data_IF_832851299036
#
_entry.id   IF_832851299036
#
_cell.length_a   1.000
_cell.length_b   1.000
_cell.length_c   1.000
_cell.angle_alpha   90.00
_cell.angle_beta   90.00
_cell.angle_gamma   90.00
#
_symmetry.space_group_name_H-M   'P 1'
#
loop_
_entity.id
_entity.type
_entity.pdbx_description
1 polymer ?
#
# COMPACT_ATOMS: atom_id res chain seq x y z
N UNK A 1 -16.27 38.03 -14.20
CA UNK A 1 -16.34 37.19 -15.26
C UNK A 1 -15.41 36.98 -16.15
N UNK A 2 -14.95 35.96 -16.14
CA UNK A 2 -13.58 35.21 -17.02
C UNK A 2 -14.05 34.02 -18.02
N UNK A 3 -13.23 34.01 -19.47
CA UNK A 3 -13.19 32.95 -20.11
C UNK A 3 -12.13 32.10 -20.12
N UNK A 4 -11.37 31.18 -20.19
CA UNK A 4 -10.20 30.42 -20.21
C UNK A 4 -10.43 29.30 -21.10
N UNK A 5 -9.78 29.16 -22.19
CA UNK A 5 -9.49 27.79 -22.52
C UNK A 5 -8.72 27.11 -22.17
N UNK A 6 -8.55 25.77 -21.94
CA UNK A 6 -7.88 24.61 -21.56
C UNK A 6 -6.27 24.61 -22.55
N UNK A 7 -5.32 24.82 -21.90
CA UNK A 7 -3.85 24.65 -23.14
C UNK A 7 -3.59 23.71 -23.13
N UNK A 8 -4.19 22.51 -23.46
CA UNK A 8 -4.53 20.82 -23.48
C UNK A 8 -5.21 20.42 -24.74
N UNK A 9 -6.53 21.03 -24.82
CA UNK A 9 -7.70 20.41 -25.26
C UNK A 9 -8.24 21.98 -25.78
N UNK A 10 -8.12 22.09 -27.12
CA UNK A 10 -8.99 22.68 -28.10
C UNK A 10 -10.18 22.79 -27.77
N UNK A 11 -11.35 23.65 -27.57
CA UNK A 11 -12.71 24.08 -27.72
C UNK A 11 -12.90 23.50 -26.12
N UNK A 12 -11.85 22.99 -25.27
CA UNK A 12 -12.40 22.95 -24.39
C UNK A 12 -12.38 24.20 -22.93
N UNK A 13 -13.32 24.68 -22.69
CA UNK A 13 -13.35 26.17 -21.82
C UNK A 13 -13.68 26.28 -20.43
N UNK A 14 -13.60 27.01 -19.81
CA UNK A 14 -14.09 27.41 -18.41
C UNK A 14 -14.55 28.92 -18.29
N UNK A 15 -15.69 28.83 -17.71
CA UNK A 15 -16.38 30.25 -17.60
C UNK A 15 -16.28 30.57 -15.96
N UNK A 16 -15.45 31.76 -15.82
CA UNK A 16 -16.32 32.22 -14.31
C UNK A 16 -17.44 33.46 -14.47
N UNK A 17 -18.51 32.97 -13.66
CA UNK A 17 -19.66 33.36 -13.92
C UNK A 17 -20.29 34.20 -12.57
N UNK A 18 -21.16 34.89 -12.20
CA UNK A 18 -21.85 35.49 -10.98
C UNK A 18 -22.25 34.22 -9.94
N UNK A 19 -22.26 32.57 -10.77
CA UNK A 19 -23.10 31.76 -9.92
C UNK A 19 -22.02 30.44 -10.39
N UNK A 20 -21.19 30.34 -9.72
CA UNK A 20 -19.70 29.31 -10.16
C UNK A 20 -19.60 29.26 -11.44
N UNK A 21 -18.90 28.44 -11.73
CA UNK A 21 -18.02 27.97 -12.54
C UNK A 21 -18.50 26.89 -13.64
N UNK A 22 -18.50 27.24 -15.21
CA UNK A 22 -18.97 26.47 -15.80
C UNK A 22 -17.85 25.81 -17.07
N UNK A 23 -17.94 24.99 -17.75
CA UNK A 23 -17.25 23.89 -18.60
C UNK A 23 -18.25 23.66 -20.11
N UNK A 24 -17.83 23.86 -21.21
CA UNK A 24 -17.78 23.74 -22.59
C UNK A 24 -16.78 22.94 -23.20
N UNK A 25 -17.67 21.82 -24.22
CA UNK A 25 -16.62 21.11 -24.43
C UNK A 25 -16.81 21.22 -26.09
N UNK A 26 -17.26 22.29 -26.68
CA UNK A 26 -17.96 22.83 -27.87
C UNK A 26 -17.66 24.05 -28.48
N UNK A 27 -16.24 24.41 -28.01
CA UNK A 27 -16.04 25.69 -28.22
C UNK A 27 -17.26 27.43 -27.56
N UNK A 28 -17.83 26.78 -26.74
CA UNK A 28 -18.70 27.54 -25.96
C UNK A 28 -19.89 27.90 -26.75
N UNK A 29 -20.43 26.67 -27.68
CA UNK A 29 -21.56 26.67 -28.19
C UNK A 29 -22.57 26.18 -27.10
N UNK A 30 -22.14 25.42 -26.15
CA UNK A 30 -23.43 24.18 -24.85
C UNK A 30 -22.31 24.45 -23.89
N UNK A 31 -22.43 25.06 -22.53
CA UNK A 31 -22.56 25.56 -21.00
C UNK A 31 -23.13 23.89 -20.15
N UNK A 32 -22.28 23.43 -19.31
CA UNK A 32 -22.55 23.05 -18.14
C UNK A 32 -21.96 23.70 -17.03
N UNK A 33 -22.95 23.21 -16.12
CA UNK A 33 -22.57 23.91 -14.91
C UNK A 33 -21.17 23.07 -14.78
N UNK A 34 -19.97 23.60 -13.43
CA UNK A 34 -19.08 22.84 -12.93
C UNK A 34 -18.99 23.32 -11.28
N UNK A 35 -19.42 21.89 -10.64
CA UNK A 35 -19.50 22.11 -9.64
C UNK A 35 -18.75 21.51 -8.89
N UNK A 36 -17.44 21.47 -7.99
CA UNK A 36 -16.78 20.84 -7.53
C UNK A 36 -17.28 20.84 -5.96
N UNK A 37 -18.49 21.13 -5.55
CA UNK A 37 -19.15 21.46 -4.48
C UNK A 37 -18.70 22.66 -4.11
N UNK A 38 -18.60 23.51 -4.61
CA UNK A 38 -18.76 25.34 -4.50
C UNK A 38 -20.37 25.56 -3.85
N UNK A 39 -20.01 26.56 -2.90
CA UNK A 39 -21.43 27.22 -3.00
C UNK A 39 -21.80 28.37 -4.00
N UNK A 40 -22.95 28.84 -4.59
CA UNK A 40 -23.20 29.65 -5.50
C UNK A 40 -22.47 30.93 -4.87
N UNK A 41 -21.58 31.06 -5.51
CA UNK A 41 -21.34 32.51 -5.22
C UNK A 41 -20.22 33.17 -6.67
N UNK A 42 -20.09 34.73 -6.62
CA UNK A 42 -19.48 34.88 -7.64
C UNK A 42 -17.96 34.35 -7.58
N UNK A 43 -17.63 34.28 -9.13
CA UNK A 43 -16.04 33.77 -9.70
C UNK A 43 -15.96 34.78 -10.31
N UNK A 44 -14.65 35.38 -9.79
CA UNK A 44 -13.69 36.34 -10.41
C UNK A 44 -13.00 36.31 -11.63
N UNK A 45 -12.26 34.93 -11.48
CA UNK A 45 -11.16 34.45 -12.52
C UNK A 45 -11.21 33.34 -12.19
N UNK A 46 -10.29 32.95 -13.33
CA UNK A 46 -9.88 31.12 -13.67
C UNK A 46 -8.58 31.48 -14.56
N UNK A 47 -7.92 30.50 -14.08
CA UNK A 47 -6.39 29.80 -14.08
C UNK A 47 -6.41 28.36 -14.21
N UNK A 48 -5.92 28.28 -15.62
CA UNK A 48 -5.71 26.58 -16.04
C UNK A 48 -4.27 26.34 -15.62
N UNK A 49 -3.81 25.81 -14.91
CA UNK A 49 -2.08 25.66 -14.45
C UNK A 49 -1.91 24.31 -14.47
N UNK A 50 -1.23 23.26 -15.64
CA UNK A 50 -0.97 22.27 -16.01
C UNK A 50 -1.97 21.16 -15.62
N UNK A 51 -2.42 20.50 -14.56
CA UNK A 51 -3.78 19.34 -14.60
C UNK A 51 -4.57 19.91 -13.45
N UNK A 52 -4.39 21.35 -12.90
CA UNK A 52 -5.14 21.81 -11.82
C UNK A 52 -6.15 22.81 -13.04
N UNK A 53 -7.40 23.71 -11.94
CA UNK A 53 -7.73 24.55 -12.05
C UNK A 53 -8.15 25.59 -10.88
N UNK A 54 -7.56 26.40 -11.05
CA UNK A 54 -7.53 27.48 -9.75
C UNK A 54 -8.56 28.10 -9.65
N UNK A 55 -9.67 28.28 -9.12
CA UNK A 55 -10.78 29.45 -9.23
C UNK A 55 -10.79 30.51 -8.05
N UNK A 56 -10.49 31.88 -8.27
CA UNK A 56 -10.71 33.04 -7.75
C UNK A 56 -12.65 33.02 -7.31
N UNK A 57 -12.71 33.66 -6.04
CA UNK A 57 -13.61 33.50 -5.76
C UNK A 57 -14.05 34.69 -4.97
N UNK A 58 -15.31 35.57 -4.98
CA UNK A 58 -15.44 36.93 -4.67
C UNK A 58 -15.88 36.29 -2.98
N UNK A 59 -14.82 36.97 -2.02
CA UNK A 59 -15.30 36.84 -0.59
C UNK A 59 -14.80 35.88 0.14
N UNK A 60 -14.01 34.74 -0.47
CA UNK A 60 -13.56 33.61 0.26
C UNK A 60 -12.78 32.54 -0.53
N UNK A 61 -11.71 33.81 -0.94
CA UNK A 61 -10.11 33.38 -1.17
C UNK A 61 -9.93 32.59 -2.92
N UNK A 62 -9.86 31.50 -2.46
CA UNK A 62 -9.62 30.66 -3.90
C UNK A 62 -9.89 28.97 -3.50
N UNK A 63 -10.04 28.65 -4.82
CA UNK A 63 -10.10 27.21 -4.71
C UNK A 63 -10.08 26.38 -5.55
N UNK A 64 -8.67 25.51 -5.28
CA UNK A 64 -7.78 24.60 -6.52
C UNK A 64 -9.08 22.96 -6.87
N UNK A 65 -9.43 22.92 -8.22
CA UNK A 65 -9.47 21.97 -8.63
C UNK A 65 -8.91 20.93 -9.04
N UNK A 66 -7.92 20.13 -8.21
CA UNK A 66 -6.85 19.38 -8.65
C UNK A 66 -7.70 18.09 -9.71
N UNK A 67 -6.41 17.47 -10.46
CA UNK A 67 -6.77 16.63 -11.74
C UNK A 67 -8.18 16.77 -12.20
N UNK A 68 -7.72 18.08 -13.33
CA UNK A 68 -8.63 17.98 -14.18
C UNK A 68 -8.28 17.27 -15.53
N UNK A 69 -7.79 16.25 -15.35
CA UNK A 69 -7.95 15.35 -16.66
C UNK A 69 -8.61 14.13 -16.84
N UNK A 70 -9.99 14.01 -16.11
CA UNK A 70 -10.97 13.34 -16.51
C UNK A 70 -11.64 14.19 -17.21
N UNK A 71 -11.91 15.81 -16.71
CA UNK A 71 -12.78 17.02 -17.68
C UNK A 71 -11.73 16.53 -18.83
N UNK A 72 -10.45 16.94 -19.17
CA UNK A 72 -9.81 16.99 -20.23
C UNK A 72 -10.46 15.96 -20.91
N UNK A 73 -10.47 14.48 -20.90
CA UNK A 73 -11.10 13.11 -21.25
C UNK A 73 -12.24 13.33 -21.66
N UNK A 74 -13.59 13.90 -21.19
CA UNK A 74 -15.08 13.69 -21.34
C UNK A 74 -14.94 14.14 -22.83
N UNK A 75 -15.59 12.64 -23.29
CA UNK A 75 -16.31 12.39 -24.48
C UNK A 75 -17.53 12.13 -24.36
N UNK A 76 -18.82 12.36 -24.87
CA UNK A 76 -20.00 12.15 -25.27
C UNK A 76 -19.98 10.52 -25.16
N UNK A 77 -20.94 9.65 -24.51
CA UNK A 77 -21.20 8.27 -24.06
C UNK A 77 -20.09 7.67 -23.05
N UNK A 78 -18.81 8.30 -23.12
CA UNK A 78 -17.57 7.95 -22.42
C UNK A 78 -17.95 7.69 -20.98
N UNK A 79 -18.91 7.81 -20.26
CA UNK A 79 -19.96 7.28 -19.04
C UNK A 79 -20.76 6.14 -18.99
N UNK A 80 -21.09 5.94 -20.14
CA UNK A 80 -21.70 4.98 -21.03
C UNK A 80 -20.66 3.86 -20.47
N UNK A 81 -19.14 3.80 -21.21
CA UNK A 81 -18.30 1.98 -20.75
C UNK A 81 -18.88 1.50 -18.96
N UNK A 82 -18.63 0.54 -19.19
CA UNK A 82 -18.73 0.19 -17.57
C UNK A 82 -17.70 0.51 -16.83
N UNK A 83 -16.31 0.23 -16.99
CA UNK A 83 -15.11 0.20 -16.33
C UNK A 83 -14.37 1.39 -17.43
N UNK A 84 -13.83 2.72 -17.26
CA UNK A 84 -12.75 3.65 -17.37
C UNK A 84 -11.90 4.23 -16.50
N UNK A 85 -10.44 3.64 -16.51
CA UNK A 85 -9.52 4.23 -16.08
C UNK A 85 -9.36 5.14 -16.91
N UNK A 86 -8.98 7.11 -16.56
CA UNK A 86 -8.27 7.56 -17.29
C UNK A 86 -7.10 8.19 -17.19
N UNK A 87 -6.70 8.80 -18.34
CA UNK A 87 -5.23 8.84 -18.04
C UNK A 87 -4.55 10.04 -17.42
N UNK A 88 -3.92 9.53 -16.19
CA UNK A 88 -3.79 10.27 -15.35
C UNK A 88 -2.37 11.72 -15.35
N UNK A 89 -1.96 12.81 -14.79
CA UNK A 89 -1.14 13.85 -14.52
C UNK A 89 0.15 12.75 -14.48
N UNK A 90 1.40 13.22 -14.51
CA UNK A 90 2.76 12.45 -14.30
C UNK A 90 3.13 12.78 -12.95
N UNK A 91 2.98 11.75 -12.87
CA UNK A 91 3.99 12.24 -10.79
C UNK A 91 5.12 12.63 -10.87
N UNK A 92 5.40 13.35 -9.76
CA UNK A 92 6.57 12.96 -9.23
C UNK A 92 7.26 12.21 -7.67
N UNK A 93 8.45 12.04 -8.21
CA UNK A 93 8.73 11.50 -6.82
C UNK A 93 9.00 12.30 -5.39
N UNK A 94 8.82 11.83 -4.34
CA UNK A 94 8.73 12.96 -3.39
C UNK A 94 7.98 14.29 -3.40
N UNK A 95 6.65 13.91 -3.72
CA UNK A 95 5.72 14.59 -3.70
C UNK A 95 4.79 13.88 -3.45
N UNK A 96 2.83 14.12 -3.65
CA UNK A 96 2.05 13.37 -3.12
C UNK A 96 1.66 11.84 -3.86
N UNK A 97 2.15 11.54 -4.77
CA UNK A 97 2.13 10.62 -5.66
C UNK A 97 1.61 10.24 -6.92
N UNK A 98 0.74 9.83 -7.90
CA UNK A 98 -0.40 9.10 -8.84
C UNK A 98 -1.51 9.61 -8.29
N UNK A 99 -2.46 10.31 -8.68
CA UNK A 99 -3.79 10.54 -8.35
C UNK A 99 -4.46 9.60 -9.99
N UNK A 100 -4.82 8.50 -9.44
CA UNK A 100 -5.77 7.88 -10.19
C UNK A 100 -7.41 8.16 -10.04
N UNK A 101 -7.83 7.86 -11.31
CA UNK A 101 -9.40 8.26 -11.44
C UNK A 101 -9.80 7.40 -12.24
N UNK A 102 -11.39 7.40 -11.90
CA UNK A 102 -11.65 6.17 -13.21
C UNK A 102 -13.57 6.32 -12.72
N UNK A 103 -14.10 6.00 -14.11
CA UNK A 103 -15.67 5.69 -13.99
C UNK A 103 -15.93 4.74 -14.15
N UNK A 104 -17.31 4.33 -13.07
CA UNK A 104 -17.81 3.02 -13.01
C UNK A 104 -19.18 2.93 -13.79
N UNK A 105 -19.52 2.57 -14.26
CA UNK A 105 -21.18 3.15 -14.76
C UNK A 105 -22.33 2.65 -14.01
N UNK A 106 -21.90 1.52 -13.11
CA UNK A 106 -22.38 0.78 -11.86
C UNK A 106 -21.72 0.70 -10.51
N UNK A 107 -21.87 0.03 -9.46
CA UNK A 107 -21.44 -0.53 -8.39
C UNK A 107 -20.77 -1.87 -8.67
N UNK A 108 -19.89 -2.20 -8.53
CA UNK A 108 -19.26 -3.77 -8.67
C UNK A 108 -19.15 -4.54 -7.64
N UNK A 109 -19.24 -5.64 -8.01
CA UNK A 109 -19.48 -6.87 -6.95
C UNK A 109 -17.47 -7.17 -6.84
N UNK A 110 -16.95 -6.97 -7.69
CA UNK A 110 -15.33 -6.95 -7.70
C UNK A 110 -15.01 -5.84 -7.95
N UNK A 111 -13.55 -5.59 -7.55
CA UNK A 111 -13.19 -4.73 -8.00
C UNK A 111 -11.32 -4.67 -7.66
N UNK A 112 -10.13 -4.39 -7.87
CA UNK A 112 -9.13 -4.52 -8.51
C UNK A 112 -8.20 -3.53 -8.70
N UNK A 113 -7.07 -2.50 -8.33
CA UNK A 113 -6.31 -1.73 -9.10
C UNK A 113 -4.83 -2.45 -8.28
N UNK A 114 -4.41 -2.90 -10.34
CA UNK A 114 -2.94 -3.56 -10.29
C UNK A 114 -2.18 -2.27 -10.75
N UNK A 115 -0.91 -2.32 -10.05
CA UNK A 115 0.28 -1.17 -10.56
C UNK A 115 1.34 -2.44 -11.40
N UNK A 116 1.84 -1.99 -12.81
CA UNK A 116 2.49 -2.67 -12.93
C UNK A 116 3.97 -1.79 -13.36
N UNK A 117 5.13 -2.24 -13.62
CA UNK A 117 6.16 -1.66 -13.46
C UNK A 117 6.41 -2.02 -15.62
N UNK A 118 7.40 -1.43 -16.20
CA UNK A 118 7.93 -1.22 -17.37
C UNK A 118 7.95 -2.73 -18.34
N UNK A 119 8.18 -3.65 -17.33
CA UNK A 119 8.34 -5.43 -17.91
C UNK A 119 6.63 -5.76 -17.95
N UNK A 120 5.77 -5.23 -17.20
CA UNK A 120 4.53 -6.06 -16.96
C UNK A 120 4.47 -6.71 -15.58
N UNK A 121 5.68 -6.90 -14.96
CA UNK A 121 5.44 -7.78 -13.47
C UNK A 121 4.23 -6.51 -12.33
N UNK A 122 3.10 -7.22 -12.09
CA UNK A 122 2.26 -6.72 -11.09
C UNK A 122 3.60 -6.37 -9.80
N UNK A 123 3.39 -5.21 -9.48
CA UNK A 123 4.45 -4.87 -8.31
C UNK A 123 3.99 -3.93 -6.64
N UNK A 124 1.99 -3.98 -7.40
CA UNK A 124 1.30 -3.26 -6.57
C UNK A 124 -0.41 -4.28 -6.40
N UNK A 125 -0.73 -4.60 -5.71
CA UNK A 125 -2.18 -4.87 -5.82
C UNK A 125 -3.31 -4.37 -4.73
N UNK A 126 -4.07 -3.66 -5.12
CA UNK A 126 -5.19 -3.00 -4.02
C UNK A 126 -6.29 -3.37 -4.24
N UNK A 127 -6.83 -3.74 -2.90
CA UNK A 127 -8.10 -4.34 -3.44
C UNK A 127 -9.22 -3.53 -2.14
N UNK A 128 -10.40 -3.94 -2.52
CA UNK A 128 -11.62 -3.17 -1.32
C UNK A 128 -11.06 -4.01 0.01
N UNK A 129 -11.63 -2.80 0.72
CA UNK A 129 -11.63 -3.66 2.49
C UNK A 129 -12.31 -4.27 2.61
N UNK A 130 -12.43 -5.72 3.21
CA UNK A 130 -13.43 -6.25 3.71
C UNK A 130 -13.97 -5.73 4.79
N UNK A 131 -15.42 -5.51 4.86
CA UNK A 131 -16.19 -5.14 5.88
C UNK A 131 -15.95 -5.84 7.13
N UNK A 132 -15.70 -6.63 7.31
CA UNK A 132 -15.61 -7.47 8.23
C UNK A 132 -14.48 -8.44 8.68
N UNK A 133 -13.41 -7.98 8.04
CA UNK A 133 -11.99 -7.55 8.69
C UNK A 133 -11.73 -6.86 9.49
N UNK A 134 -11.15 -6.84 10.85
CA UNK A 134 -11.01 -5.93 11.89
C UNK A 134 -9.95 -4.57 11.23
N UNK A 135 -10.31 -3.79 12.05
CA UNK A 135 -9.96 -2.38 11.93
C UNK A 135 -8.52 -2.44 12.57
N UNK A 136 -7.41 -2.88 11.30
CA UNK A 136 -6.00 -2.74 11.61
C UNK A 136 -5.66 -1.20 11.30
N UNK A 137 -5.69 -0.32 12.06
CA UNK A 137 -4.70 0.57 11.92
C UNK A 137 -3.76 1.24 11.37
N UNK A 138 -3.17 -0.23 11.08
CA UNK A 138 -1.83 -0.41 10.15
C UNK A 138 -2.51 -0.95 8.88
N UNK A 139 -3.55 -1.43 8.23
CA UNK A 139 -3.52 -1.33 7.19
C UNK A 139 -3.41 -0.96 6.18
N UNK A 140 -3.49 -0.88 4.73
CA UNK A 140 -2.91 -0.26 3.64
C UNK A 140 -4.12 0.69 3.20
N UNK A 141 -3.91 1.09 2.05
CA UNK A 141 -4.91 2.15 1.24
C UNK A 141 -5.55 1.06 0.69
N UNK A 142 -6.95 0.97 0.84
CA UNK A 142 -7.88 0.40 -0.02
C UNK A 142 -8.84 0.71 -0.98
N UNK A 143 -9.58 0.14 -1.92
CA UNK A 143 -10.67 0.50 -2.44
C UNK A 143 -11.99 0.88 -1.77
N UNK A 144 -12.40 1.94 -2.75
CA UNK A 144 -13.74 2.05 -2.38
C UNK A 144 -14.21 1.66 -3.46
N UNK A 145 -15.55 1.08 -3.04
CA UNK A 145 -16.40 0.14 -4.29
C UNK A 145 -18.06 1.24 -4.06
N UNK A 146 -17.93 2.16 -5.39
CA UNK A 146 -18.73 2.82 -5.42
C UNK A 146 -19.13 2.88 -6.86
N UNK A 147 -20.45 3.37 -7.48
CA UNK A 147 -20.98 3.91 -9.27
C UNK A 147 -20.21 4.82 -8.56
N UNK A 148 -19.77 5.95 -10.35
CA UNK A 148 -19.59 7.16 -10.58
C UNK A 148 -17.79 7.73 -10.53
N UNK A 149 -17.73 8.30 -10.91
CA UNK A 149 -16.26 9.22 -10.71
C UNK A 149 -15.75 8.75 -8.79
N UNK A 150 -14.44 8.04 -9.31
CA UNK A 150 -14.04 7.91 -8.04
C UNK A 150 -12.51 8.19 -8.26
N UNK A 151 -11.30 8.23 -7.31
CA UNK A 151 -10.29 8.68 -6.95
C UNK A 151 -9.54 8.34 -6.08
N UNK A 152 -8.25 8.03 -5.94
CA UNK A 152 -7.70 6.59 -5.50
C UNK A 152 -5.93 7.53 -5.71
N UNK A 153 -4.75 7.50 -4.75
CA UNK A 153 -3.58 8.24 -4.64
C UNK A 153 -2.47 7.13 -4.60
N UNK A 154 -2.21 6.65 -5.43
CA UNK A 154 -1.32 5.56 -5.36
C UNK A 154 -0.03 6.77 -5.01
N UNK A 155 0.79 6.05 -3.81
CA UNK A 155 2.03 6.59 -3.13
C UNK A 155 3.17 6.40 -3.64
N UNK A 156 3.08 5.76 -4.75
CA UNK A 156 4.46 5.19 -4.79
C UNK A 156 5.02 4.04 -4.64
N UNK A 157 4.59 3.51 -4.14
CA UNK A 157 5.29 2.20 -3.57
C UNK A 157 4.99 1.07 -4.60
N UNK A 158 5.48 -0.08 -3.69
CA UNK A 158 5.01 -1.87 -4.40
C UNK A 158 4.43 -1.85 -3.13
N UNK A 159 3.96 -3.38 -3.32
CA UNK A 159 3.12 -4.05 -2.13
C UNK A 159 3.96 -4.06 -0.73
N UNK A 160 3.18 -3.90 0.26
CA UNK A 160 4.30 -4.40 1.79
C UNK A 160 4.90 -5.32 1.84
N UNK A 161 5.30 -4.91 2.63
CA UNK A 161 6.32 -6.54 3.72
C UNK A 161 5.06 -7.12 4.40
N UNK A 162 5.08 -8.32 4.68
CA UNK A 162 3.94 -8.94 5.00
C UNK A 162 3.52 -8.71 6.85
N UNK A 163 2.26 -8.56 6.63
CA UNK A 163 2.06 -8.25 8.28
C UNK A 163 0.74 -9.34 8.81
N UNK A 164 0.87 -8.88 10.10
CA UNK A 164 -0.22 -9.91 10.91
C UNK A 164 -0.83 -8.99 12.00
N UNK A 165 -1.91 -9.94 12.11
CA UNK A 165 -3.06 -9.24 13.09
C UNK A 165 -2.37 -8.90 14.46
N UNK A 166 -2.32 -7.36 14.93
CA UNK A 166 -2.37 -6.82 16.07
C UNK A 166 -0.87 -6.40 16.02
N UNK A 167 0.14 -6.45 14.88
CA UNK A 167 1.73 -6.07 14.88
C UNK A 167 1.41 -4.30 15.46
N UNK A 168 2.34 -4.33 15.87
CA UNK A 168 2.68 -2.76 16.42
C UNK A 168 4.25 -2.79 16.40
N UNK A 169 5.08 -1.98 15.62
CA UNK A 169 5.78 -1.21 15.17
C UNK A 169 5.74 0.44 15.69
N UNK A 170 7.10 0.65 16.03
CA UNK A 170 7.04 1.69 17.22
C UNK A 170 7.85 2.58 15.54
N UNK A 171 7.05 4.06 15.28
CA UNK A 171 8.00 4.89 14.52
C UNK A 171 7.50 4.79 13.36
N UNK A 172 7.14 3.77 12.82
CA UNK A 172 7.21 3.03 11.09
C UNK A 172 5.43 2.16 11.40
N UNK A 173 5.75 2.04 9.88
CA UNK A 173 4.87 0.76 9.67
C UNK A 173 5.75 -0.38 8.46
N UNK A 174 5.23 -1.41 8.07
CA UNK A 174 5.33 -2.36 7.05
C UNK A 174 5.52 -1.22 5.60
N UNK A 175 5.94 -0.38 5.14
CA UNK A 175 5.85 -0.33 4.43
C UNK A 175 7.02 -0.78 2.75
N UNK A 176 6.59 -0.23 1.84
CA UNK A 176 7.64 -1.03 0.68
C UNK A 176 8.41 0.65 0.01
N UNK A 177 9.97 0.10 -0.69
CA UNK A 177 10.39 1.15 -1.32
C UNK A 177 9.16 1.91 -2.17
N UNK A 178 9.32 2.93 -2.72
CA UNK A 178 8.81 4.27 -3.34
C UNK A 178 10.01 3.72 -5.47
N UNK A 179 8.79 3.51 -6.00
CA UNK A 179 9.50 2.79 -7.26
C UNK A 179 10.09 4.35 -7.87
N UNK A 180 11.55 3.90 -8.67
CA UNK A 180 12.20 5.02 -9.64
C UNK A 180 11.22 5.62 -10.42
N UNK A 181 11.78 7.05 -10.93
CA UNK A 181 11.31 7.79 -12.26
C UNK A 181 11.03 6.61 -13.66
N UNK A 182 10.07 6.44 -14.22
CA UNK A 182 10.14 5.42 -15.18
C UNK A 182 8.36 5.46 -15.76
N UNK A 183 8.25 4.65 -16.56
CA UNK A 183 6.91 4.74 -16.88
C UNK A 183 6.09 2.78 -16.14
N UNK A 184 4.95 3.37 -15.84
CA UNK A 184 4.31 2.34 -14.75
C UNK A 184 2.88 1.59 -15.64
N UNK A 185 1.82 0.89 -15.79
CA UNK A 185 0.82 0.79 -15.92
C UNK A 185 -0.35 0.52 -14.63
N UNK A 186 -1.05 1.39 -14.59
CA UNK A 186 -2.26 1.46 -13.86
C UNK A 186 -3.48 -0.02 -14.27
N UNK A 187 -3.63 -1.22 -14.20
CA UNK A 187 -5.13 -1.47 -14.07
C UNK A 187 -6.12 -1.57 -13.15
N UNK A 188 -7.25 -1.45 -13.54
CA UNK A 188 -8.47 -1.41 -12.81
C UNK A 188 -9.33 -2.68 -13.59
N UNK A 189 -9.55 -3.66 -12.97
CA UNK A 189 -10.56 -4.68 -13.47
C UNK A 189 -11.52 -4.22 -11.95
N UNK A 190 -12.99 -4.34 -13.20
CA UNK A 190 -14.10 -4.58 -12.02
C UNK A 190 -14.89 -5.62 -13.21
N UNK A 191 -15.39 -6.58 -12.04
CA UNK A 191 -16.72 -7.41 -12.78
C UNK A 191 -15.58 -8.41 -14.01
N UNK A 192 -14.60 -8.45 -14.11
CA UNK A 192 -13.40 -8.83 -15.31
C UNK A 192 -13.44 -8.31 -16.01
N UNK A 193 -14.23 -7.18 -16.18
CA UNK A 193 -13.50 -5.90 -17.22
C UNK A 193 -12.32 -5.66 -16.78
N UNK A 194 -11.32 -5.05 -17.52
CA UNK A 194 -10.23 -4.25 -17.45
C UNK A 194 -9.88 -2.69 -18.67
N UNK A 195 -9.69 -1.96 -17.60
CA UNK A 195 -9.19 -0.60 -17.98
C UNK A 195 -8.08 -0.10 -17.76
N UNK A 196 -7.09 -0.42 -18.24
CA UNK A 196 -5.64 0.22 -18.57
C UNK A 196 -5.16 1.52 -18.65
N UNK A 197 -4.07 2.70 -17.76
CA UNK A 197 -3.49 3.76 -18.67
C UNK A 197 -2.09 3.38 -18.18
N UNK A 198 -1.40 4.24 -18.81
CA UNK A 198 0.31 4.70 -18.61
C UNK A 198 0.35 5.35 -17.20
N UNK A 199 1.02 4.93 -16.02
CA UNK A 199 1.46 6.38 -14.96
C UNK A 199 3.02 7.05 -15.45
N UNK A 200 3.18 7.83 -15.48
CA UNK A 200 4.91 8.41 -15.99
C UNK A 200 4.56 8.91 -14.42
N UNK A 201 6.49 8.29 -13.90
CA UNK A 201 6.86 9.18 -12.73
C UNK A 201 7.66 9.67 -13.25
N UNK A 202 8.19 11.04 -12.36
CA UNK A 202 9.37 11.74 -12.75
C UNK A 202 10.46 11.78 -11.71
N UNK A 203 11.22 12.54 -11.90
CA UNK A 203 12.35 12.95 -10.67
C UNK A 203 11.61 14.55 -10.52
N UNK A 204 11.25 14.88 -9.46
CA UNK A 204 11.23 16.28 -8.34
C UNK A 204 11.99 17.42 -8.93
N UNK A 205 11.72 18.25 -10.29
CA UNK A 205 12.05 19.11 -10.66
C UNK A 205 13.23 20.30 -10.02
N UNK A 206 12.49 20.46 -8.67
CA UNK A 206 12.84 20.60 -7.30
C UNK A 206 14.17 20.57 -6.42
N UNK A 207 14.50 19.53 -6.42
CA UNK A 207 15.39 18.28 -6.11
C UNK A 207 16.24 18.07 -6.82
N UNK A 208 17.82 19.63 -6.75
CA UNK A 208 18.97 19.46 -7.97
C UNK A 208 19.88 18.75 -7.07
N UNK A 209 20.84 18.05 -7.72
CA UNK A 209 22.53 17.24 -7.46
C UNK A 209 21.92 15.74 -7.13
N UNK A 210 20.86 15.53 -7.15
CA UNK A 210 20.08 13.95 -6.93
C UNK A 210 19.58 13.34 -8.55
N UNK A 211 20.10 12.32 -8.57
CA UNK A 211 20.17 11.23 -9.92
C UNK A 211 18.84 10.50 -9.54
N UNK A 212 18.57 10.08 -10.83
CA UNK A 212 17.69 8.60 -11.51
C UNK A 212 18.29 7.58 -10.80
N UNK A 213 19.95 7.73 -11.24
CA UNK A 213 20.54 6.44 -10.86
C UNK A 213 20.70 6.32 -8.99
N UNK A 214 20.18 7.46 -8.42
CA UNK A 214 20.33 7.62 -6.95
C UNK A 214 19.85 6.78 -6.44
N UNK A 215 18.31 7.28 -7.36
CA UNK A 215 16.70 7.10 -6.37
C UNK A 215 16.73 5.23 -7.19
N UNK A 216 17.15 4.85 -8.40
CA UNK A 216 17.02 3.49 -8.43
C UNK A 216 17.77 2.39 -7.15
N UNK A 217 19.33 3.35 -6.88
CA UNK A 217 20.27 2.93 -6.03
C UNK A 217 19.18 2.74 -4.89
N UNK A 218 18.39 3.72 -4.31
CA UNK A 218 17.65 4.00 -3.21
C UNK A 218 16.52 2.85 -3.32
N UNK A 219 16.08 2.47 -4.44
CA UNK A 219 14.79 1.77 -4.55
C UNK A 219 15.55 0.37 -4.30
N UNK A 220 16.65 -0.48 -4.92
CA UNK A 220 16.93 -1.53 -4.97
C UNK A 220 17.70 -1.91 -3.28
N UNK A 221 18.04 -1.05 -2.48
CA UNK A 221 18.46 -1.40 -1.47
C UNK A 221 17.16 -1.44 -0.30
N UNK A 222 16.46 -0.59 -0.71
CA UNK A 222 14.56 -0.54 -0.06
C UNK A 222 14.49 -2.18 -0.39
N UNK A 223 14.62 -2.37 -1.22
CA UNK A 223 13.89 -3.86 -1.68
C UNK A 223 14.32 -4.29 -0.69
N UNK A 224 15.89 -4.36 -0.63
CA UNK A 224 16.72 -5.38 0.22
C UNK A 224 16.06 -5.47 1.28
N UNK A 225 15.70 -4.20 2.33
CA UNK A 225 15.65 -4.27 3.26
C UNK A 225 13.79 -5.05 3.54
N UNK A 226 12.90 -4.46 2.18
CA UNK A 226 11.77 -4.73 2.51
C UNK A 226 11.76 -6.50 2.62
N UNK A 227 12.41 -7.34 1.80
CA UNK A 227 12.61 -8.43 1.79
C UNK A 227 12.57 -8.98 3.37
N UNK A 228 13.68 -8.50 3.95
CA UNK A 228 14.06 -9.05 5.43
C UNK A 228 12.83 -8.73 6.17
N UNK A 229 12.18 -7.44 6.29
CA UNK A 229 11.06 -6.85 7.19
C UNK A 229 9.77 -8.35 6.86
N UNK A 230 9.70 -8.63 5.00
CA UNK A 230 9.23 -9.64 4.84
C UNK A 230 9.56 -11.21 5.57
N UNK A 231 10.58 -11.73 5.90
CA UNK A 231 11.01 -12.93 6.06
C UNK A 231 10.89 -12.73 7.61
N UNK A 232 11.05 -11.72 8.08
CA UNK A 232 10.63 -11.78 9.89
C UNK A 232 9.08 -11.62 10.38
N UNK A 233 8.51 -11.01 9.44
CA UNK A 233 7.38 -10.79 9.97
C UNK A 233 6.51 -12.14 9.29
N UNK A 234 7.06 -12.69 8.18
CA UNK A 234 6.43 -14.38 7.84
C UNK A 234 6.79 -15.35 8.95
N UNK A 235 8.12 -15.37 9.46
CA UNK A 235 8.81 -16.63 10.46
C UNK A 235 7.95 -16.29 11.38
N UNK A 236 7.12 -15.07 12.10
CA UNK A 236 6.57 -15.07 13.15
C UNK A 236 4.64 -15.36 12.45
N UNK A 237 4.50 -14.99 11.53
CA UNK A 237 3.19 -15.70 10.52
C UNK A 237 3.10 -17.45 11.30
N UNK A 238 4.26 -17.97 10.77
CA UNK A 238 4.44 -19.35 10.41
C UNK A 238 4.09 -19.77 12.64
N UNK A 239 5.03 -19.07 13.14
CA UNK A 239 5.10 -19.63 14.48
C UNK A 239 3.88 -19.68 15.08
N UNK A 240 2.85 -18.61 14.82
CA UNK A 240 1.85 -18.32 15.11
C UNK A 240 0.78 -19.43 14.80
N UNK A 241 0.78 -19.31 13.41
CA UNK A 241 -0.53 -20.55 12.64
C UNK A 241 0.42 -21.89 13.37
N UNK A 242 1.47 -22.20 13.55
CA UNK A 242 1.53 -23.59 14.03
C UNK A 242 1.34 -23.23 15.62
N UNK A 243 1.22 -22.81 16.54
CA UNK A 243 0.75 -22.34 17.24
C UNK A 243 -0.71 -22.74 17.94
N UNK A 244 -1.22 -22.46 16.69
CA UNK A 244 -3.02 -22.49 16.82
C UNK A 244 -3.10 -23.80 16.47
N UNK A 245 -2.75 -23.99 15.62
CA UNK A 245 -2.94 -25.51 15.10
C UNK A 245 -2.38 -26.66 16.61
N UNK A 246 -1.66 -26.30 17.16
CA UNK A 246 -1.02 -27.10 18.46
C UNK A 246 -2.08 -27.08 19.23
N UNK A 247 -2.99 -25.92 19.66
CA UNK A 247 -3.56 -25.20 20.81
C UNK A 247 -4.81 -25.90 20.29
N UNK A 248 -5.59 -26.58 18.66
CA UNK A 248 -6.33 -26.82 18.63
C UNK A 248 -5.96 -28.51 18.92
N UNK A 249 -5.01 -29.11 18.49
CA UNK A 249 -4.89 -30.45 18.60
C UNK A 249 -4.77 -30.96 20.25
N UNK A 250 -4.64 -30.15 21.01
CA UNK A 250 -4.04 -30.31 22.15
C UNK A 250 -5.54 -30.28 23.38
N UNK A 251 -6.40 -29.77 22.41
CA UNK A 251 -7.88 -30.14 23.08
C UNK A 251 -8.50 -31.16 22.74
N UNK A 252 -8.11 -31.75 21.63
CA UNK A 252 -8.58 -33.31 20.80
C UNK A 252 -7.81 -34.32 21.66
N UNK A 253 -6.51 -34.19 22.42
CA UNK A 253 -5.76 -35.11 23.34
C UNK A 253 -5.17 -35.35 24.38
N UNK A 254 -5.31 -36.19 25.83
CA UNK A 254 -4.65 -35.82 26.41
C UNK A 254 -3.30 -36.62 26.69
N UNK A 255 -2.66 -37.00 25.55
CA UNK A 255 -1.44 -37.83 25.41
C UNK A 255 -0.17 -37.38 26.59
N UNK A 256 0.45 -37.91 26.77
CA UNK A 256 1.54 -37.25 27.28
C UNK A 256 2.49 -36.69 26.64
N UNK A 257 3.01 -37.75 25.80
CA UNK A 257 4.00 -37.53 24.87
C UNK A 257 4.18 -36.34 23.85
N UNK A 258 2.41 -35.93 23.02
CA UNK A 258 1.89 -34.88 22.80
C UNK A 258 2.04 -33.73 23.35
N UNK A 259 1.97 -33.80 24.42
CA UNK A 259 1.50 -32.63 25.18
C UNK A 259 3.15 -32.18 25.55
N UNK A 260 4.74 -32.72 25.98
CA UNK A 260 5.68 -32.50 26.25
C UNK A 260 6.23 -32.59 24.96
N UNK A 261 5.93 -33.38 23.86
CA UNK A 261 6.73 -32.01 22.51
C UNK A 261 5.81 -30.60 21.82
N UNK A 262 4.47 -30.48 22.29
CA UNK A 262 3.84 -29.48 21.76
C UNK A 262 4.26 -28.32 22.81
N UNK A 263 4.75 -28.57 24.67
CA UNK A 263 5.29 -27.37 25.34
C UNK A 263 6.94 -27.24 24.89
N UNK A 264 7.63 -28.36 24.75
CA UNK A 264 8.66 -27.90 24.08
C UNK A 264 9.20 -27.15 22.72
N UNK A 265 8.04 -27.28 21.81
CA UNK A 265 7.95 -26.72 20.86
C UNK A 265 7.61 -25.37 20.87
N UNK A 266 6.20 -25.19 21.87
CA UNK A 266 6.08 -24.00 21.98
C UNK A 266 6.98 -22.59 23.07
N UNK A 267 7.80 -23.69 23.95
CA UNK A 267 8.84 -22.74 24.60
C UNK A 267 9.88 -22.11 23.86
N UNK A 268 10.24 -22.78 22.87
CA UNK A 268 11.33 -22.48 21.46
C UNK A 268 11.06 -21.80 20.82
N UNK A 269 10.17 -22.15 20.00
CA UNK A 269 9.24 -21.11 19.03
C UNK A 269 8.68 -19.93 19.81
N UNK A 270 8.49 -19.56 20.56
CA UNK A 270 8.01 -18.44 21.44
C UNK A 270 9.15 -17.73 21.69
N UNK A 271 10.14 -18.32 22.05
CA UNK A 271 11.75 -17.30 22.71
C UNK A 271 11.99 -17.23 21.34
N UNK A 272 11.90 -17.27 19.85
CA UNK A 272 12.92 -17.22 18.83
C UNK A 272 11.16 -16.10 17.85
N UNK A 273 9.76 -16.17 18.56
CA UNK A 273 9.06 -15.15 18.28
C UNK A 273 9.73 -14.01 19.05
N UNK A 274 9.93 -13.95 20.03
CA UNK A 274 10.29 -12.87 20.92
C UNK A 274 11.35 -12.29 20.42
N UNK A 275 12.32 -12.55 20.15
CA UNK A 275 13.75 -12.11 19.69
C UNK A 275 13.95 -11.59 18.02
N UNK A 276 12.40 -12.18 17.15
CA UNK A 276 12.08 -11.73 15.92
C UNK A 276 11.16 -10.36 16.21
N UNK A 277 9.91 -10.39 17.22
CA UNK A 277 8.82 -9.28 17.14
C UNK A 277 9.02 -9.06 19.29
N UNK A 278 8.35 -7.88 19.42
CA UNK A 278 7.94 -7.59 19.96
C UNK A 278 6.54 -7.79 20.58
N UNK A 279 6.67 -9.23 21.01
CA UNK A 279 5.10 -9.58 21.42
C UNK A 279 4.44 -9.47 22.87
N UNK A 280 5.18 -8.84 23.75
CA UNK A 280 4.99 -8.27 24.77
C UNK A 280 3.97 -6.78 24.65
N UNK A 281 3.62 -6.51 23.24
CA UNK A 281 2.90 -5.24 22.58
C UNK A 281 1.34 -5.37 22.74
N UNK A 282 0.73 -4.61 22.90
CA UNK A 282 -0.41 -4.42 23.61
C UNK A 282 -1.21 -3.18 22.81
N UNK A 283 -0.44 -2.04 23.48
CA UNK A 283 -0.51 -0.62 22.58
C UNK A 283 0.82 -0.24 21.84
N UNK A 284 0.28 0.77 21.14
CA UNK A 284 1.41 1.58 20.58
C UNK A 284 1.98 2.62 21.09
N UNK A 285 2.14 2.46 22.45
CA UNK A 285 3.33 3.11 24.28
C UNK A 285 3.74 1.95 24.09
N UNK A 286 3.80 0.51 24.25
CA UNK A 286 4.11 -0.03 25.02
C UNK A 286 5.68 -0.11 24.24
N UNK A 287 6.48 0.28 22.77
CA UNK A 287 7.48 0.27 22.11
C UNK A 287 8.05 1.40 23.78
N UNK A 288 7.88 1.64 24.33
CA UNK A 288 8.60 2.40 25.20
C UNK A 288 9.32 2.03 26.68
N UNK A 289 8.13 0.75 26.67
CA UNK A 289 8.61 0.02 27.92
C UNK A 289 9.41 -1.22 27.40
N UNK A 290 9.19 -1.53 26.64
CA UNK A 290 9.63 -2.88 25.80
C UNK A 290 10.20 -2.42 24.59
N UNK A 291 11.87 -3.33 24.61
CA UNK A 291 12.87 -2.49 23.07
C UNK A 291 12.16 -3.83 21.97
N UNK A 292 12.43 -2.72 21.03
CA UNK A 292 12.04 -2.96 19.32
C UNK A 292 12.88 -4.10 19.32
N UNK A 293 12.55 -4.82 18.29
CA UNK A 293 13.14 -6.23 17.54
C UNK A 293 13.39 -6.23 16.12
N UNK A 294 14.07 -7.12 15.64
CA UNK A 294 14.93 -6.80 14.51
C UNK A 294 13.92 -6.77 13.72
N UNK A 295 12.91 -6.82 13.24
CA UNK A 295 11.70 -6.36 12.50
C UNK A 295 11.41 -5.28 12.13
N UNK A 296 11.14 -4.68 13.69
CA UNK A 296 10.76 -3.14 13.84
C UNK A 296 12.56 -2.30 13.20
N UNK A 297 13.39 -2.68 13.80
CA UNK A 297 14.21 -2.15 13.39
C UNK A 297 14.55 -2.30 12.08
N UNK A 298 14.57 -3.31 11.36
CA UNK A 298 14.97 -3.15 9.88
C UNK A 298 13.49 -2.08 8.94
N UNK A 299 12.18 -2.48 9.44
CA UNK A 299 11.56 -1.55 8.88
C UNK A 299 11.58 -0.10 9.74
N UNK A 300 12.61 0.91 10.24
CA UNK A 300 13.01 1.35 10.37
C UNK A 300 13.82 1.71 9.88
N UNK A 301 15.07 1.04 9.40
CA UNK A 301 16.15 1.45 8.60
C UNK A 301 15.29 1.76 7.00
N UNK A 302 14.13 1.05 6.63
CA UNK A 302 14.00 1.23 5.64
C UNK A 302 13.44 2.50 5.05
N UNK A 303 12.54 3.11 6.74
CA UNK A 303 11.63 4.57 6.59
C UNK A 303 13.15 5.62 6.22
N UNK A 304 14.38 5.88 7.42
CA UNK A 304 15.35 6.57 7.65
C UNK A 304 15.69 6.26 5.71
N UNK A 305 16.07 5.53 4.91
CA UNK A 305 16.23 5.45 3.89
C UNK A 305 15.84 6.19 2.68
N UNK A 306 14.86 6.68 3.04
CA UNK A 306 13.63 6.98 2.00
C UNK A 306 13.18 8.37 2.41
N UNK A 307 14.22 8.70 3.61
CA UNK A 307 14.12 10.66 3.99
C UNK A 307 15.36 11.37 2.65
N UNK A 308 14.88 11.64 2.02
CA UNK A 308 14.78 12.26 0.74
C UNK A 308 14.89 11.24 -0.27
N UNK A 309 15.63 11.64 -1.59
CA UNK A 309 15.29 11.16 -3.13
C UNK A 309 17.08 10.36 -3.67
N UNK A 310 18.15 10.64 -1.99
CA UNK A 310 19.39 10.15 -2.48
C UNK A 310 19.48 8.82 -2.34
N UNK A 311 20.83 8.48 -2.89
CA UNK A 311 21.00 6.84 -2.76
C UNK A 311 22.38 6.52 -0.94
N UNK A 312 21.69 5.28 -0.77
CA UNK A 312 21.95 5.17 0.82
C UNK A 312 23.28 5.25 0.61
N UNK A 313 23.64 5.70 2.17
CA UNK A 313 25.08 5.56 2.38
C UNK A 313 25.57 4.89 3.13
N UNK A 314 27.10 4.58 3.22
CA UNK A 314 28.14 3.73 3.61
C UNK A 314 27.27 2.96 5.09
N UNK A 315 27.02 3.54 6.06
CA UNK A 315 26.34 3.20 7.47
C UNK A 315 24.79 2.26 7.36
N UNK A 316 24.29 3.09 6.14
CA UNK A 316 22.90 2.35 6.02
C UNK A 316 22.96 1.17 6.06
N UNK A 317 24.16 0.38 4.81
CA UNK A 317 24.64 -0.77 4.68
C UNK A 317 25.58 -1.61 5.67
N UNK A 318 25.94 -0.86 6.34
CA UNK A 318 26.75 -1.25 7.76
C UNK A 318 25.45 -1.91 8.85
N UNK A 319 24.60 -0.93 9.25
CA UNK A 319 23.42 -0.93 9.94
C UNK A 319 23.15 -2.56 9.55
N UNK A 320 22.71 -2.46 7.90
CA UNK A 320 21.91 -3.75 7.87
C UNK A 320 22.20 -4.69 7.58
N UNK A 321 23.47 -5.04 7.38
CA UNK A 321 24.46 -6.32 7.25
C UNK A 321 24.01 -6.49 8.82
N UNK A 322 24.26 -6.01 10.08
CA UNK A 322 24.25 -6.23 11.22
C UNK A 322 22.71 -6.79 11.74
N UNK A 323 21.82 -6.39 11.15
CA UNK A 323 20.81 -6.56 11.24
C UNK A 323 20.05 -7.99 10.84
N UNK A 324 20.75 -8.01 9.14
CA UNK A 324 20.26 -9.48 8.27
C UNK A 324 20.99 -10.78 9.27
N UNK A 325 22.48 -10.64 9.54
CA UNK A 325 23.30 -11.42 10.48
C UNK A 325 22.46 -11.88 11.56
N UNK A 326 21.66 -10.84 12.35
CA UNK A 326 20.81 -10.98 13.67
C UNK A 326 19.69 -11.66 12.97
N UNK A 327 19.32 -11.75 12.57
CA UNK A 327 17.95 -12.18 12.09
C UNK A 327 17.84 -13.53 11.32
N UNK A 328 18.96 -13.90 10.37
CA UNK A 328 18.99 -15.06 10.27
C UNK A 328 19.95 -15.94 11.20
N UNK A 329 20.57 -15.70 12.56
CA UNK A 329 20.59 -16.64 13.34
C UNK A 329 19.20 -16.99 13.95
N UNK A 330 18.01 -16.12 14.10
CA UNK A 330 17.02 -16.49 14.51
C UNK A 330 16.05 -17.22 13.57
N UNK A 331 16.29 -16.85 12.23
CA UNK A 331 15.55 -18.02 11.25
C UNK A 331 16.50 -19.10 11.05
N UNK A 332 17.50 -19.27 11.38
CA UNK A 332 18.20 -20.52 11.30
C UNK A 332 18.05 -21.87 12.59
N UNK A 333 18.20 -20.96 13.61
CA UNK A 333 17.01 -21.63 14.58
C UNK A 333 15.79 -21.87 15.25
N UNK A 334 14.86 -21.26 14.14
CA UNK A 334 13.88 -21.28 13.80
C UNK A 334 13.75 -22.65 13.28
N UNK A 335 14.19 -22.65 11.83
CA UNK A 335 14.97 -23.74 10.97
C UNK A 335 14.89 -25.10 11.76
N UNK A 336 15.94 -25.14 12.98
CA UNK A 336 16.25 -26.19 13.57
C UNK A 336 15.44 -26.79 14.70
N UNK A 337 14.11 -25.86 14.65
CA UNK A 337 13.03 -26.35 15.52
C UNK A 337 11.60 -27.03 14.74
N UNK A 338 11.92 -26.17 13.37
CA UNK A 338 11.09 -27.47 12.30
C UNK A 338 11.28 -28.43 12.15
N UNK A 339 12.69 -28.38 12.00
CA UNK A 339 13.31 -30.42 11.50
C UNK A 339 13.90 -31.13 12.75
N UNK A 340 13.44 -30.87 13.75
CA UNK A 340 13.77 -31.04 15.45
C UNK A 340 12.68 -31.48 15.74
N UNK A 341 11.84 -30.01 16.40
CA UNK A 341 10.79 -30.06 17.73
C UNK A 341 9.72 -30.58 17.01
N UNK A 342 9.08 -29.94 15.73
CA UNK A 342 8.04 -29.85 14.70
C UNK A 342 7.64 -31.24 14.44
N UNK A 343 8.91 -31.93 13.91
CA UNK A 343 9.16 -33.45 13.09
C UNK A 343 8.51 -34.62 14.67
N UNK A 344 9.06 -33.85 15.67
CA UNK A 344 8.81 -35.02 16.70
C UNK A 344 7.45 -34.73 17.13
N UNK A 345 6.94 -33.46 17.38
CA UNK A 345 5.64 -33.14 17.66
C UNK A 345 4.67 -34.17 16.26
N UNK A 346 4.94 -33.74 15.27
CA UNK A 346 4.00 -34.23 14.22
C UNK A 346 3.97 -35.83 14.38
N UNK A 347 5.30 -36.79 14.63
CA UNK A 347 5.30 -38.00 15.15
C UNK A 347 4.82 -38.20 16.07
N UNK A 348 4.64 -37.56 17.09
CA UNK A 348 3.76 -38.01 18.33
C UNK A 348 2.14 -37.72 17.87
N UNK A 349 1.60 -36.22 17.13
CA UNK A 349 0.49 -36.92 16.86
C UNK A 349 0.04 -37.79 15.53
N UNK A 350 0.66 -38.63 15.26
CA UNK A 350 0.54 -39.46 13.91
C UNK A 350 0.22 -41.26 15.11
N UNK A 351 1.06 -40.91 16.33
CA UNK A 351 0.81 -41.99 16.89
C UNK A 351 -0.54 -41.84 17.73
N UNK A 352 -1.30 -41.14 17.83
CA UNK A 352 -2.99 -40.86 18.40
C UNK A 352 -4.02 -40.47 17.19
N UNK A 353 -3.70 -40.32 15.47
CA UNK A 353 -4.36 -40.53 14.54
C UNK A 353 -4.63 -38.63 14.34
N UNK A 354 -4.13 -37.89 14.59
CA UNK A 354 -4.43 -36.74 14.72
C UNK A 354 -3.37 -35.92 13.85
N UNK A 355 -4.29 -34.87 12.54
CA UNK A 355 -3.49 -34.10 11.65
C UNK A 355 -1.93 -33.30 12.14
N UNK A 356 -1.26 -33.97 11.15
CA UNK A 356 0.06 -32.98 11.81
C UNK A 356 -0.32 -31.51 11.31
N UNK A 357 1.14 -30.82 12.03
CA UNK A 357 0.75 -29.30 12.19
C UNK A 357 1.97 -28.55 11.20
N UNK A 358 0.74 -27.80 10.39
CA UNK A 358 1.76 -27.36 8.84
C UNK A 358 2.06 -25.76 9.26
N UNK A 359 3.15 -24.91 9.68
CA UNK A 359 3.66 -23.62 9.91
C UNK A 359 2.63 -22.92 8.89
N UNK A 360 2.97 -23.53 7.12
CA UNK A 360 2.49 -22.59 6.47
C UNK A 360 1.15 -22.88 5.84
N UNK A 361 0.26 -23.51 6.26
CA UNK A 361 -1.19 -23.59 5.64
C UNK A 361 -1.49 -22.27 5.80
N UNK A 362 -1.88 -21.57 5.18
CA UNK A 362 -2.70 -20.23 4.77
C UNK A 362 -3.98 -20.27 4.68
N UNK A 363 -4.58 -21.65 5.09
CA UNK A 363 -6.43 -21.60 5.51
C UNK A 363 -6.19 -21.27 7.30
N UNK A 364 -5.05 -21.26 8.35
CA UNK A 364 -4.98 -20.72 9.45
C UNK A 364 -4.71 -19.33 9.15
N UNK A 365 -6.28 -18.94 9.69
CA UNK A 365 -6.36 -17.19 9.77
C UNK A 365 -5.81 -17.25 11.19
N UNK A 366 -4.99 -16.32 11.01
CA UNK A 366 -4.77 -15.56 12.14
C UNK A 366 -5.65 -14.71 13.27
N UNK A 367 -6.18 -14.46 14.06
CA UNK A 367 -6.91 -12.97 14.72
C UNK A 367 -6.08 -12.42 16.03
N UNK A 368 -5.94 -11.08 16.07
CA UNK A 368 -5.83 -10.55 17.29
C UNK A 368 -6.49 -10.87 18.32
N UNK A 369 -5.49 -11.25 19.56
CA UNK A 369 -6.37 -11.48 20.65
C UNK A 369 -7.18 -10.33 21.38
#
# INVERSE_FOLDING_TARGET
NAVREDPTREGLLYAATNHGVYVSYDDGAMWAELNPGLSDLPIVDLIVEEDALAIASHGRGFWVLDDIGPLRQAEPGRTDASVHLYQPAPAYRSADGARLSWWLAAEPESLMLEILDGEGNVIRTIEPRDPDAPRDRWSGASLTVQEGLTRFEWDLRTDPAATFPGMILWGVRTMAPRVPPGSYTARLTADGLTSETVVEVRANPWIEGVTVADMEAQYAFGREIQAKVHEANSAVIAIRRARAQIEERLEATDDADVREAAHNWMQKAGAIEADIYQVRNRSGQDPLNFPIKVNNRLANLLSMSERGDGAPNDGMREVFQIMIDELRGYTDQLQEVWDGELAALNAALDEVDLPAVDPWDESVILVWP
#
